data_IF_138810132551
#
_entry.id   IF_138810132551
#
_cell.length_a   1.000
_cell.length_b   1.000
_cell.length_c   1.000
_cell.angle_alpha   90.00
_cell.angle_beta   90.00
_cell.angle_gamma   90.00
#
_symmetry.space_group_name_H-M   'P 1'
#
loop_
_entity.id
_entity.type
_entity.pdbx_description
1 polymer ?
#
# COMPACT_ATOMS: atom_id res chain seq x y z
N UNK A 1 -49.83 16.31 -2.41
CA UNK A 1 -49.87 17.17 -0.70
C UNK A 1 -50.03 16.08 0.00
N UNK A 2 -49.22 15.00 0.80
CA UNK A 2 -47.98 15.38 1.23
C UNK A 2 -46.62 14.21 1.09
N UNK A 3 -45.88 14.78 0.59
CA UNK A 3 -44.48 13.93 0.61
C UNK A 3 -43.83 15.09 1.17
N UNK A 4 -43.47 15.21 2.28
CA UNK A 4 -42.29 15.45 3.28
C UNK A 4 -42.17 14.81 4.64
N UNK A 5 -40.99 14.91 5.20
CA UNK A 5 -39.99 14.48 6.36
C UNK A 5 -39.60 12.92 6.44
N UNK A 6 -38.48 12.52 6.08
CA UNK A 6 -37.39 12.06 7.14
C UNK A 6 -36.34 11.73 6.11
N UNK A 7 -35.57 12.74 5.36
CA UNK A 7 -34.53 11.93 5.18
C UNK A 7 -33.95 13.58 6.13
N UNK A 8 -32.60 13.13 6.94
CA UNK A 8 -31.48 13.91 7.32
C UNK A 8 -30.74 13.25 9.02
N UNK A 9 -30.34 12.65 8.67
CA UNK A 9 -29.02 12.19 9.63
C UNK A 9 -28.28 10.97 9.57
N UNK A 10 -27.43 10.82 8.68
CA UNK A 10 -26.21 10.37 8.46
C UNK A 10 -24.60 11.29 8.15
N UNK A 11 -24.24 12.01 9.03
CA UNK A 11 -22.79 12.69 8.82
C UNK A 11 -22.53 11.95 8.76
N UNK A 12 -21.50 10.89 7.07
CA UNK A 12 -20.47 10.26 7.31
C UNK A 12 -19.22 11.32 6.91
N UNK A 13 -17.87 11.41 7.88
CA UNK A 13 -17.25 11.70 7.82
C UNK A 13 -15.79 10.74 6.95
N UNK A 14 -15.84 11.01 5.57
CA UNK A 14 -14.76 10.17 5.13
C UNK A 14 -13.08 11.06 5.43
N UNK A 15 -12.61 10.13 5.90
CA UNK A 15 -11.40 10.46 6.29
C UNK A 15 -10.27 10.29 5.12
N UNK A 16 -10.18 11.30 4.19
CA UNK A 16 -9.17 11.14 3.17
C UNK A 16 -7.70 11.09 3.93
N UNK A 17 -6.85 10.85 3.63
CA UNK A 17 -5.38 10.79 3.83
C UNK A 17 -5.01 12.29 3.10
N UNK A 18 -5.08 13.45 3.86
CA UNK A 18 -4.88 14.67 3.17
C UNK A 18 -3.26 14.80 2.93
N UNK A 19 -2.60 14.93 1.76
CA UNK A 19 -1.29 14.99 1.67
C UNK A 19 -1.29 16.82 1.93
N UNK A 20 0.05 16.97 2.34
CA UNK A 20 0.30 18.59 2.78
C UNK A 20 0.80 19.24 1.31
N UNK A 21 0.24 20.61 1.46
CA UNK A 21 0.87 21.22 -0.31
C UNK A 21 2.43 22.22 0.22
N UNK A 22 3.38 21.43 -0.27
CA UNK A 22 4.78 22.19 -0.43
C UNK A 22 4.99 23.24 -1.05
N UNK A 23 5.34 23.88 -0.53
CA UNK A 23 5.68 25.48 -1.74
C UNK A 23 6.52 25.14 -2.39
N UNK A 24 6.45 25.60 -3.97
CA UNK A 24 7.27 25.45 -4.84
C UNK A 24 8.20 26.97 -4.86
N UNK A 25 10.00 26.77 -4.87
CA UNK A 25 10.51 27.99 -5.00
C UNK A 25 10.90 28.04 -6.56
N UNK A 26 10.38 29.44 -6.80
CA UNK A 26 10.35 30.18 -8.07
C UNK A 26 11.95 30.27 -8.48
N UNK A 27 12.52 29.46 -9.78
CA UNK A 27 13.33 29.43 -10.50
C UNK A 27 13.26 30.31 -11.83
N UNK A 28 13.74 31.17 -11.63
CA UNK A 28 14.00 32.40 -12.68
C UNK A 28 15.13 31.93 -13.79
N UNK A 29 14.43 31.65 -14.84
CA UNK A 29 15.03 31.12 -16.09
C UNK A 29 16.56 31.88 -16.60
N UNK A 30 17.73 31.68 -16.63
CA UNK A 30 18.41 32.71 -17.38
C UNK A 30 18.30 32.41 -19.21
N UNK A 31 18.45 33.80 -19.83
CA UNK A 31 18.42 33.85 -21.03
C UNK A 31 19.62 33.36 -21.54
N UNK A 32 19.79 32.68 -22.61
CA UNK A 32 20.85 32.29 -23.60
C UNK A 32 20.59 33.01 -24.78
N UNK A 33 21.92 33.85 -25.08
CA UNK A 33 21.60 34.25 -26.61
C UNK A 33 22.24 33.49 -27.56
N UNK A 34 21.55 33.68 -28.95
CA UNK A 34 22.10 32.76 -29.64
C UNK A 34 23.48 32.90 -30.08
N UNK A 35 23.96 31.80 -30.43
CA UNK A 35 25.44 31.76 -31.11
C UNK A 35 25.02 31.50 -32.71
N UNK A 36 26.14 32.26 -33.40
CA UNK A 36 26.16 32.91 -34.38
C UNK A 36 26.12 31.75 -36.04
N UNK A 37 25.36 32.51 -37.05
CA UNK A 37 24.88 31.52 -38.46
C UNK A 37 26.05 31.25 -39.36
N UNK A 38 26.57 30.30 -39.25
CA UNK A 38 27.04 29.91 -40.70
C UNK A 38 27.65 28.75 -41.28
N UNK A 39 27.04 28.33 -42.59
CA UNK A 39 26.70 26.68 -43.09
C UNK A 39 27.92 26.52 -44.05
N UNK A 40 28.73 25.11 -43.81
CA UNK A 40 29.56 24.54 -44.70
C UNK A 40 29.13 23.17 -44.80
N UNK A 41 28.43 23.17 -45.59
CA UNK A 41 27.87 21.66 -46.23
C UNK A 41 29.29 20.81 -46.92
N UNK A 42 29.56 19.94 -46.12
CA UNK A 42 30.41 18.67 -47.26
C UNK A 42 29.67 17.34 -46.91
N UNK A 43 28.90 17.18 -48.27
CA UNK A 43 28.41 15.79 -48.73
C UNK A 43 29.23 14.92 -48.08
N UNK A 44 28.60 13.86 -47.71
CA UNK A 44 29.05 12.44 -47.46
C UNK A 44 27.94 11.43 -47.85
N UNK A 45 27.91 10.27 -49.02
CA UNK A 45 26.61 9.55 -49.31
C UNK A 45 25.49 9.10 -48.66
N UNK A 46 24.68 8.60 -48.38
CA UNK A 46 23.92 7.99 -47.66
C UNK A 46 23.52 6.29 -47.48
N UNK A 47 24.94 6.02 -47.29
CA UNK A 47 25.24 4.62 -46.74
C UNK A 47 25.76 4.35 -45.66
N UNK A 48 26.38 4.80 -44.93
CA UNK A 48 26.80 4.77 -43.55
C UNK A 48 25.84 5.20 -42.27
N UNK A 49 24.82 4.61 -41.44
CA UNK A 49 24.48 4.38 -40.67
C UNK A 49 24.33 2.80 -39.78
N UNK A 50 24.80 2.33 -39.14
CA UNK A 50 25.60 2.88 -37.46
C UNK A 50 26.32 1.70 -36.81
N UNK A 51 27.34 1.76 -36.94
CA UNK A 51 28.15 1.07 -36.11
C UNK A 51 28.15 0.99 -34.78
N UNK A 52 28.17 0.40 -33.54
CA UNK A 52 28.19 0.30 -32.38
C UNK A 52 27.44 0.80 -30.84
N UNK A 53 26.67 -0.18 -30.37
CA UNK A 53 26.29 0.32 -29.07
C UNK A 53 27.81 -0.04 -27.83
N UNK A 54 28.69 0.98 -28.02
CA UNK A 54 29.44 1.12 -26.31
C UNK A 54 28.74 1.24 -25.38
N UNK A 55 28.29 -0.80 -24.88
CA UNK A 55 28.75 -1.05 -23.71
C UNK A 55 29.89 -0.61 -23.46
N UNK A 56 30.72 0.40 -22.46
CA UNK A 56 31.55 0.48 -21.87
C UNK A 56 31.53 0.53 -20.54
N UNK A 57 31.02 -0.69 -19.72
CA UNK A 57 31.17 -0.52 -18.33
C UNK A 57 32.91 -0.35 -17.74
N UNK A 58 32.81 0.85 -17.20
CA UNK A 58 34.24 1.14 -16.60
C UNK A 58 34.04 0.44 -15.24
N UNK A 59 34.91 -0.60 -15.24
CA UNK A 59 35.71 -1.78 -14.01
C UNK A 59 36.82 -0.41 -12.83
N UNK A 60 36.35 -0.05 -12.20
CA UNK A 60 37.07 0.45 -10.91
C UNK A 60 36.85 0.10 -9.56
N UNK A 61 38.08 -0.97 -9.48
CA UNK A 61 38.33 -1.65 -8.32
C UNK A 61 37.49 -3.07 -7.94
N UNK A 62 37.18 -3.59 -9.08
CA UNK A 62 36.17 -4.41 -9.13
C UNK A 62 34.53 -4.46 -9.13
N UNK A 63 34.27 -3.20 -8.97
CA UNK A 63 33.18 -2.74 -8.79
C UNK A 63 32.24 -2.05 -10.41
N UNK A 64 31.60 -3.13 -10.35
CA UNK A 64 30.59 -2.86 -11.83
C UNK A 64 29.94 -1.41 -11.37
N UNK A 65 30.36 -0.43 -11.50
CA UNK A 65 29.76 0.81 -11.23
C UNK A 65 28.21 1.02 -12.16
N UNK A 66 27.13 0.22 -11.72
CA UNK A 66 25.91 0.91 -12.66
C UNK A 66 25.26 2.45 -12.28
N UNK A 67 25.78 2.80 -13.29
CA UNK A 67 26.27 4.52 -12.92
C UNK A 67 24.91 5.12 -13.93
N UNK A 68 24.07 3.88 -14.25
CA UNK A 68 22.83 4.50 -15.70
C UNK A 68 21.33 4.27 -14.83
N UNK A 69 21.60 3.36 -13.60
CA UNK A 69 20.01 3.29 -12.96
C UNK A 69 20.03 4.58 -12.44
N UNK A 70 19.17 5.46 -12.61
CA UNK A 70 18.00 6.89 -11.43
C UNK A 70 18.34 6.02 -10.01
N UNK A 71 19.20 6.94 -9.09
CA UNK A 71 19.02 6.61 -7.77
C UNK A 71 17.49 6.01 -7.58
N UNK A 72 16.97 6.37 -7.67
CA UNK A 72 15.02 5.40 -7.17
C UNK A 72 14.76 4.12 -7.77
N UNK A 73 15.47 4.21 -8.83
CA UNK A 73 15.41 2.41 -9.32
C UNK A 73 16.24 1.89 -8.43
N UNK A 74 17.47 1.95 -8.23
CA UNK A 74 18.79 1.40 -7.10
C UNK A 74 17.52 1.00 -6.05
N UNK A 75 17.42 2.37 -5.36
CA UNK A 75 16.63 1.98 -4.33
C UNK A 75 15.53 0.67 -3.72
N UNK A 76 14.51 0.22 -5.43
CA UNK A 76 13.75 -0.47 -5.56
C UNK A 76 14.29 -2.20 -5.25
N UNK A 77 15.75 -2.06 -5.62
CA UNK A 77 16.21 -3.61 -5.31
C UNK A 77 16.99 -3.68 -4.10
N UNK A 78 17.26 -2.93 -2.67
CA UNK A 78 17.32 -3.04 -1.89
C UNK A 78 16.80 -4.02 -0.92
N UNK A 79 17.15 -5.55 -0.80
CA UNK A 79 16.93 -6.30 0.01
C UNK A 79 17.65 -6.77 0.93
N UNK A 80 17.26 -5.75 1.75
CA UNK A 80 17.94 -6.31 3.65
C UNK A 80 17.24 -7.65 4.12
N UNK A 81 17.55 -8.79 3.61
CA UNK A 81 16.91 -9.84 4.66
C UNK A 81 17.85 -9.75 5.93
N UNK A 82 17.07 -8.83 7.03
CA UNK A 82 17.54 -8.26 8.36
C UNK A 82 16.95 -8.62 9.25
N UNK A 83 16.81 -9.37 10.38
CA UNK A 83 16.14 -9.66 11.28
C UNK A 83 15.92 -7.76 12.36
N UNK A 84 14.11 -8.33 11.97
CA UNK A 84 14.24 -6.60 12.39
C UNK A 84 12.74 -6.69 13.16
N UNK A 85 12.45 -6.14 14.78
CA UNK A 85 11.19 -6.15 15.46
C UNK A 85 10.35 -4.88 14.89
N UNK A 86 9.50 -4.85 14.99
CA UNK A 86 8.18 -3.76 15.20
C UNK A 86 7.62 -3.77 16.67
N UNK A 87 7.89 -2.15 17.14
CA UNK A 87 7.67 -1.30 18.21
C UNK A 87 5.70 -1.10 17.90
N UNK A 88 5.16 -1.35 18.47
CA UNK A 88 3.68 -1.06 17.91
C UNK A 88 3.17 -0.22 18.23
N UNK A 89 3.04 1.16 17.35
CA UNK A 89 2.16 2.52 18.78
C UNK A 89 0.67 2.21 18.84
N UNK A 90 0.07 1.66 17.55
CA UNK A 90 -1.35 1.82 17.28
C UNK A 90 -2.00 0.44 16.71
N UNK A 91 -2.68 0.22 17.03
CA UNK A 91 -3.30 -1.00 16.44
C UNK A 91 -4.85 -1.27 16.14
N UNK A 92 -5.17 -1.80 15.15
CA UNK A 92 -6.80 -2.22 15.10
C UNK A 92 -6.98 -3.84 14.41
N UNK A 93 -7.89 -4.28 14.61
CA UNK A 93 -8.42 -5.55 14.44
C UNK A 93 -9.81 -5.05 13.42
N UNK A 94 -8.88 -5.63 12.56
CA UNK A 94 -10.08 -5.38 10.86
C UNK A 94 -10.92 -6.50 10.41
N UNK A 95 -12.44 -6.63 9.95
CA UNK A 95 -12.78 -7.39 8.99
C UNK A 95 -12.98 -7.23 7.69
N UNK A 96 -12.65 -8.16 6.57
CA UNK A 96 -12.79 -7.30 5.27
C UNK A 96 -14.47 -8.01 5.01
N UNK A 97 -14.63 -6.53 4.54
CA UNK A 97 -16.08 -6.09 4.51
C UNK A 97 -16.55 -6.40 2.69
N UNK A 98 -15.64 -5.89 1.94
CA UNK A 98 -15.65 -6.19 0.57
C UNK A 98 -14.63 -6.15 -0.56
N UNK A 99 -14.17 -6.57 -1.32
CA UNK A 99 -12.78 -7.14 -2.02
C UNK A 99 -12.88 -6.72 -3.46
N UNK A 100 -12.33 -5.32 -3.78
CA UNK A 100 -12.50 -5.18 -5.46
C UNK A 100 -11.31 -5.06 -6.02
N UNK A 101 -10.98 -6.46 -6.55
CA UNK A 101 -9.87 -6.77 -7.07
C UNK A 101 -9.59 -5.83 -8.84
N UNK A 102 -10.28 -5.29 -9.09
CA UNK A 102 -10.57 -4.60 -10.22
C UNK A 102 -9.87 -3.38 -10.16
N UNK A 103 -10.57 -2.72 -9.19
CA UNK A 103 -9.60 -1.60 -8.93
C UNK A 103 -8.03 -1.71 -7.41
N UNK A 104 -8.04 -2.77 -7.71
CA UNK A 104 -6.90 -3.02 -6.29
C UNK A 104 -7.07 -2.97 -5.03
N UNK A 105 -8.21 -2.71 -4.00
CA UNK A 105 -8.84 -2.19 -2.80
C UNK A 105 -9.48 -3.12 -2.07
N UNK A 106 -9.55 -2.99 -1.14
CA UNK A 106 -10.50 -4.15 -0.05
C UNK A 106 -11.29 -3.14 1.22
N UNK A 107 -12.34 -3.30 1.16
CA UNK A 107 -12.55 -2.56 2.53
C UNK A 107 -12.82 -3.10 3.82
N UNK A 108 -13.10 -2.73 4.98
CA UNK A 108 -12.73 -3.28 6.02
C UNK A 108 -13.64 -2.11 6.84
N UNK A 109 -14.29 -3.20 8.09
CA UNK A 109 -14.35 -2.62 9.30
C UNK A 109 -13.26 -2.90 10.61
N UNK A 110 -12.97 -2.27 11.17
CA UNK A 110 -12.00 -1.55 12.16
C UNK A 110 -12.44 -1.05 13.67
N UNK A 111 -12.08 -1.80 14.34
CA UNK A 111 -11.98 -2.47 15.94
C UNK A 111 -10.81 -1.69 16.50
N UNK A 112 -10.62 -0.79 17.57
CA UNK A 112 -9.42 -0.34 18.03
C UNK A 112 -9.01 -0.92 19.43
N UNK A 113 -7.90 -2.11 19.48
CA UNK A 113 -7.41 -2.51 20.07
C UNK A 113 -6.79 -1.54 21.16
N UNK A 114 -6.24 0.06 20.87
CA UNK A 114 -5.60 0.79 22.01
C UNK A 114 -6.98 1.60 22.84
N UNK A 115 -8.04 1.21 22.84
CA UNK A 115 -9.47 1.87 23.12
C UNK A 115 -10.41 1.37 22.61
N UNK A 116 -10.37 0.08 23.73
CA UNK A 116 -11.71 -0.41 23.30
C UNK A 116 -13.14 -0.14 24.20
N UNK A 117 -13.53 0.46 23.32
CA UNK A 117 -15.07 1.68 23.02
C UNK A 117 -15.21 2.51 22.41
N UNK A 118 -14.05 2.86 21.39
CA UNK A 118 -14.20 3.67 20.20
C UNK A 118 -15.25 2.92 18.94
N UNK A 119 -16.10 4.07 18.28
CA UNK A 119 -17.15 3.56 17.59
C UNK A 119 -15.86 2.71 16.14
N UNK A 120 -16.92 1.50 15.62
CA UNK A 120 -16.87 0.69 14.93
C UNK A 120 -16.23 1.97 13.31
N UNK A 121 -15.23 1.79 12.70
CA UNK A 121 -14.72 2.73 11.61
C UNK A 121 -14.51 1.52 10.78
N UNK A 122 -14.77 2.21 9.11
CA UNK A 122 -14.41 1.78 7.92
C UNK A 122 -13.58 2.40 7.22
N UNK A 123 -13.05 1.70 7.00
CA UNK A 123 -11.25 2.18 6.03
C UNK A 123 -11.14 1.16 4.74
N UNK A 124 -10.85 1.91 3.60
CA UNK A 124 -10.07 1.23 2.39
C UNK A 124 -8.90 1.11 2.11
N UNK A 125 -8.48 0.06 1.47
CA UNK A 125 -6.96 -0.29 2.12
C UNK A 125 -6.32 -0.78 0.67
N UNK A 126 -5.15 -0.72 0.05
CA UNK A 126 -4.43 -1.11 -1.22
C UNK A 126 -4.12 -2.86 -0.82
N UNK A 127 -4.97 -3.41 -2.11
CA UNK A 127 -4.70 -4.93 -2.46
C UNK A 127 -3.15 -5.00 -2.38
N UNK A 128 -2.15 -4.01 -2.79
CA UNK A 128 -0.76 -4.05 -2.51
C UNK A 128 0.17 -3.53 -1.31
N UNK A 129 -0.70 -3.35 -0.64
CA UNK A 129 -0.48 -3.18 1.09
C UNK A 129 -0.26 -4.86 1.85
N UNK A 130 -1.18 -5.74 1.22
CA UNK A 130 -0.90 -7.02 1.65
C UNK A 130 0.08 -8.04 1.70
N UNK A 131 0.94 -8.52 2.19
CA UNK A 131 1.98 -9.52 1.89
C UNK A 131 1.77 -10.73 0.81
N UNK A 132 2.64 -10.93 0.19
CA UNK A 132 2.48 -11.76 -0.64
C UNK A 132 2.13 -13.08 -0.34
N UNK A 133 2.47 -13.44 0.92
CA UNK A 133 2.43 -14.77 2.07
C UNK A 133 0.53 -14.85 2.58
N UNK A 134 0.32 -14.34 2.52
CA UNK A 134 -1.18 -13.37 3.07
C UNK A 134 -2.30 -12.94 1.90
N UNK A 135 -1.89 -12.74 0.73
CA UNK A 135 -2.87 -12.48 -0.38
C UNK A 135 -3.75 -13.64 -0.67
N UNK A 136 -3.43 -14.41 -0.62
CA UNK A 136 -4.46 -15.87 -0.38
C UNK A 136 -5.31 -15.75 0.62
N UNK A 137 -5.25 -15.25 1.87
CA UNK A 137 -6.20 -14.94 2.90
C UNK A 137 -7.18 -13.84 2.59
N UNK A 138 -7.26 -12.64 1.57
CA UNK A 138 -7.92 -12.11 1.49
C UNK A 138 -9.23 -12.47 0.51
N UNK A 139 -10.23 -12.17 1.49
CA UNK A 139 -11.29 -12.52 1.24
C UNK A 139 -12.35 -11.69 2.25
N UNK A 140 -13.62 -11.62 1.70
CA UNK A 140 -14.76 -10.85 2.81
C UNK A 140 -14.82 -12.02 3.94
N UNK A 141 -15.16 -11.57 4.75
CA UNK A 141 -14.75 -12.22 6.30
C UNK A 141 -13.62 -12.02 6.73
N UNK A 142 -12.87 -12.11 6.56
CA UNK A 142 -11.44 -12.20 6.63
C UNK A 142 -10.97 -11.19 7.58
N UNK A 143 -10.21 -11.56 9.04
CA UNK A 143 -9.61 -11.07 9.95
C UNK A 143 -8.27 -10.96 9.86
N UNK A 144 -7.94 -9.57 10.02
CA UNK A 144 -6.58 -9.17 9.76
C UNK A 144 -6.09 -8.24 11.14
N UNK A 145 -5.24 -8.36 11.50
CA UNK A 145 -4.41 -6.58 12.25
C UNK A 145 -3.86 -5.94 11.48
N UNK A 146 -4.26 -4.41 11.77
CA UNK A 146 -3.47 -3.38 11.08
C UNK A 146 -2.90 -2.94 12.31
N UNK A 147 -1.28 -2.65 12.10
CA UNK A 147 -0.84 -2.14 12.93
C UNK A 147 -0.06 -0.46 12.31
N UNK A 148 -0.12 0.15 12.58
CA UNK A 148 1.21 1.31 12.75
C UNK A 148 2.07 1.57 13.92
N UNK A 149 3.70 1.42 13.52
CA UNK A 149 4.44 1.10 14.36
C UNK A 149 5.94 1.65 14.02
N UNK A 150 6.80 1.64 14.62
CA UNK A 150 8.50 1.74 14.33
C UNK A 150 9.06 -0.09 14.03
N UNK A 151 9.50 -0.37 12.82
CA UNK A 151 10.21 -1.09 12.63
C UNK A 151 11.66 -0.63 12.68
N UNK A 152 12.30 -1.56 13.99
CA UNK A 152 13.70 -1.41 14.51
C UNK A 152 14.19 -2.57 13.46
N UNK A 153 15.30 -1.74 12.54
CA UNK A 153 16.48 -2.94 11.86
C UNK A 153 17.95 -3.53 12.67
N UNK A 154 18.48 -4.41 12.65
CA UNK A 154 19.35 -5.18 13.07
C UNK A 154 20.76 -4.13 13.69
N UNK A 155 20.88 -3.39 12.12
CA UNK A 155 21.74 -2.10 11.82
C UNK A 155 21.66 -0.49 12.54
N UNK A 156 20.40 -0.74 13.60
CA UNK A 156 20.08 0.92 14.12
C UNK A 156 18.91 1.58 13.23
N UNK A 157 18.65 1.49 11.96
CA UNK A 157 17.28 2.16 11.40
C UNK A 157 16.35 1.89 11.82
N UNK A 158 15.83 3.12 11.79
CA UNK A 158 14.47 3.23 12.61
C UNK A 158 13.24 3.32 11.23
N UNK A 159 12.38 3.03 11.08
CA UNK A 159 11.56 3.24 10.00
C UNK A 159 10.38 3.24 10.40
N UNK A 160 9.38 4.06 10.20
CA UNK A 160 7.71 4.30 10.22
C UNK A 160 7.14 3.43 9.58
N UNK A 161 5.95 2.44 9.80
CA UNK A 161 5.70 1.32 9.35
C UNK A 161 4.52 1.12 9.45
N UNK A 162 3.37 1.26 8.10
CA UNK A 162 1.93 0.68 8.62
C UNK A 162 1.80 -1.05 7.94
N UNK A 163 1.65 -1.89 8.81
CA UNK A 163 1.21 -3.37 8.91
C UNK A 163 0.10 -3.96 8.59
N UNK A 164 -0.01 -4.98 7.22
CA UNK A 164 -1.38 -5.51 7.39
C UNK A 164 -1.13 -6.97 7.40
N UNK A 165 -1.49 -8.18 8.36
CA UNK A 165 -0.96 -9.25 8.42
C UNK A 165 -2.54 -9.73 8.74
N UNK A 166 -2.67 -11.19 8.10
CA UNK A 166 -4.03 -11.85 7.90
C UNK A 166 -3.83 -12.65 8.90
N UNK A 167 -4.90 -13.10 9.81
CA UNK A 167 -4.81 -14.10 10.46
C UNK A 167 -5.14 -15.70 9.61
N UNK A 168 -4.49 -16.38 10.42
CA UNK A 168 -4.99 -17.49 9.71
C UNK A 168 -5.65 -18.63 10.87
N UNK A 169 -6.71 -18.31 9.96
CA UNK A 169 -8.23 -19.54 11.56
C UNK A 169 -7.91 -20.80 10.28
N UNK A 170 -8.09 -21.61 11.59
CA UNK A 170 -8.41 -22.91 11.24
C UNK A 170 -8.84 -23.10 9.69
N UNK A 171 -8.51 -24.09 8.80
CA UNK A 171 -9.84 -24.82 7.74
C UNK A 171 -11.21 -25.10 8.38
N UNK A 172 -12.03 -24.30 8.50
CA UNK A 172 -13.36 -25.07 9.47
C UNK A 172 -13.65 -25.81 8.04
N UNK A 173 -14.48 -26.66 8.72
CA UNK A 173 -15.43 -27.79 7.42
C UNK A 173 -16.45 -27.55 7.63
N UNK A 174 -17.14 -28.13 6.64
CA UNK A 174 -18.37 -27.89 6.05
C UNK A 174 -19.71 -28.15 7.56
N UNK A 175 -18.83 -29.21 8.18
CA UNK A 175 -19.67 -29.76 8.91
C UNK A 175 -19.40 -29.00 10.30
N UNK A 176 -18.16 -28.21 10.84
CA UNK A 176 -17.90 -27.47 11.93
C UNK A 176 -18.81 -25.51 12.12
N UNK A 177 -19.39 -25.38 10.43
CA UNK A 177 -20.03 -24.37 10.21
C UNK A 177 -21.52 -25.01 10.66
N UNK A 178 -22.01 -26.34 9.98
CA UNK A 178 -23.23 -26.65 10.15
C UNK A 178 -23.10 -26.99 12.08
N UNK A 179 -22.65 -27.37 12.21
CA UNK A 179 -22.55 -27.63 13.97
C UNK A 179 -22.96 -25.69 14.77
N UNK A 180 -21.70 -25.08 14.36
CA UNK A 180 -21.88 -23.48 14.61
C UNK A 180 -23.39 -23.04 14.41
N UNK A 181 -23.85 -23.47 13.39
CA UNK A 181 -25.15 -22.64 13.33
C UNK A 181 -26.41 -23.25 13.55
N UNK A 182 -26.39 -24.63 14.13
CA UNK A 182 -27.36 -25.68 14.72
C UNK A 182 -27.08 -24.43 15.96
N UNK A 183 -26.14 -24.66 16.79
CA UNK A 183 -26.34 -24.12 18.02
C UNK A 183 -26.24 -22.35 18.34
N UNK A 184 -25.98 -22.17 17.24
CA UNK A 184 -26.11 -20.63 17.13
C UNK A 184 -28.19 -20.21 17.53
N UNK A 185 -28.61 -21.50 16.72
CA UNK A 185 -30.14 -21.62 16.85
C UNK A 185 -30.60 -21.88 17.65
N UNK A 186 -30.08 -22.53 18.79
CA UNK A 186 -30.19 -23.68 19.95
C UNK A 186 -30.28 -22.05 20.89
N UNK A 187 -29.05 -21.04 20.94
CA UNK A 187 -29.04 -20.35 21.97
C UNK A 187 -29.63 -19.22 21.88
N UNK A 188 -30.61 -18.88 20.52
CA UNK A 188 -31.71 -18.15 19.61
C UNK A 188 -32.89 -18.56 20.44
N UNK A 189 -33.06 -19.23 20.56
CA UNK A 189 -34.47 -20.50 21.23
C UNK A 189 -34.67 -20.29 22.41
N UNK A 190 -33.12 -20.22 23.36
CA UNK A 190 -33.59 -20.06 24.82
C UNK A 190 -33.59 -18.77 25.18
N UNK A 191 -32.93 -17.60 24.53
CA UNK A 191 -33.22 -16.46 24.65
C UNK A 191 -34.40 -15.72 24.60
N UNK A 192 -35.20 -16.24 23.46
CA UNK A 192 -36.98 -16.15 23.16
C UNK A 192 -37.51 -16.50 24.52
N UNK A 193 -37.62 -16.94 25.07
CA UNK A 193 -38.06 -18.09 26.03
C UNK A 193 -37.86 -17.05 27.53
N UNK A 194 -37.14 -16.31 27.68
CA UNK A 194 -36.95 -15.44 28.79
C UNK A 194 -37.47 -14.10 28.45
#
# INVERSE_FOLDING_TARGET
MLLDAMEQSTGWQRVSAATAPMSTPNFTRPILQPLDDSPDTLLISPDQRIGRPITESQEVDGIRILDAIAPLERAKYFTHNVASRLEVLQAWEGAVIDVRRNEGTFTAQLYDLNNPGEAISEAEFDIQDVSSNDIGLLKEGSIFRWMIGYRMHSFGQRERVSAIVFRRLPNWSAEDIKAAVAEGGRIAEELVVL
#
